data_IF_521719847063
#
_entry.id   IF_521719847063
#
_cell.length_a   1.000
_cell.length_b   1.000
_cell.length_c   1.000
_cell.angle_alpha   90.00
_cell.angle_beta   90.00
_cell.angle_gamma   90.00
#
_symmetry.space_group_name_H-M   'P 1'
#
loop_
_entity.id
_entity.type
_entity.pdbx_description
1 polymer ?
#
# COMPACT_ATOMS: atom_id res chain seq x y z
N UNK A 1 35.08 14.82 20.87
CA UNK A 1 34.50 14.75 19.26
C UNK A 1 32.95 14.35 20.31
N UNK A 2 32.72 14.41 21.55
CA UNK A 2 31.41 14.20 21.85
C UNK A 2 30.27 15.47 21.69
N UNK A 3 31.03 16.94 21.88
CA UNK A 3 29.80 17.91 21.53
C UNK A 3 29.12 17.65 20.41
N UNK A 4 29.44 17.03 19.20
CA UNK A 4 28.81 16.68 18.06
C UNK A 4 27.48 15.88 18.34
N UNK A 5 27.79 14.81 18.83
CA UNK A 5 26.64 13.53 19.59
C UNK A 5 25.84 14.17 19.76
N UNK A 6 25.93 15.06 20.70
CA UNK A 6 24.66 15.94 21.55
C UNK A 6 23.88 16.28 20.55
N UNK A 7 24.58 17.59 19.72
CA UNK A 7 23.72 18.49 19.21
C UNK A 7 22.97 17.88 17.69
N UNK A 8 23.41 16.43 17.75
CA UNK A 8 23.09 15.91 16.41
C UNK A 8 22.07 14.99 17.32
N UNK A 9 21.78 14.34 18.41
CA UNK A 9 20.56 13.72 18.84
C UNK A 9 20.18 14.55 19.39
N UNK A 10 19.99 16.12 19.76
CA UNK A 10 18.86 17.37 19.85
C UNK A 10 18.38 17.93 18.09
N UNK A 11 18.93 17.88 17.39
CA UNK A 11 18.65 17.97 16.14
C UNK A 11 17.55 16.79 15.37
N UNK A 12 17.85 15.69 15.80
CA UNK A 12 16.89 14.43 15.61
C UNK A 12 15.41 14.66 16.64
N UNK A 13 15.74 14.91 17.83
CA UNK A 13 14.49 15.33 18.71
C UNK A 13 13.66 16.55 18.08
N UNK A 14 14.28 17.57 17.50
CA UNK A 14 13.45 18.87 16.97
C UNK A 14 12.83 18.41 16.23
N UNK A 15 13.40 17.69 14.85
CA UNK A 15 12.82 16.94 13.52
C UNK A 15 11.45 16.10 13.72
N UNK A 16 11.79 15.21 14.86
CA UNK A 16 10.54 14.39 15.09
C UNK A 16 9.19 15.15 15.78
N UNK A 17 9.63 15.92 16.71
CA UNK A 17 9.28 17.07 17.52
C UNK A 17 8.46 17.71 16.21
N UNK A 18 9.24 18.56 15.41
CA UNK A 18 8.44 19.38 13.83
C UNK A 18 7.20 18.30 13.50
N UNK A 19 8.19 17.11 13.09
CA UNK A 19 7.33 15.80 11.96
C UNK A 19 5.93 16.02 12.96
N UNK A 20 5.78 15.65 14.61
CA UNK A 20 4.60 15.18 15.33
C UNK A 20 3.79 16.50 14.95
N UNK A 21 4.56 17.91 15.50
CA UNK A 21 3.42 18.94 15.06
C UNK A 21 2.93 19.38 13.65
N UNK A 22 3.62 18.76 13.14
CA UNK A 22 3.06 19.24 11.67
C UNK A 22 1.79 18.20 10.82
N UNK A 23 2.20 17.15 11.99
CA UNK A 23 1.20 15.93 11.79
C UNK A 23 -0.24 16.44 12.51
N UNK A 24 -0.29 16.94 13.59
CA UNK A 24 -1.34 17.18 14.56
C UNK A 24 -1.72 18.73 13.97
N UNK A 25 -1.03 19.83 13.62
CA UNK A 25 -1.44 20.90 13.08
C UNK A 25 -2.50 20.51 11.30
N UNK A 26 -1.92 19.49 10.81
CA UNK A 26 -2.45 18.79 9.56
C UNK A 26 -4.20 17.93 10.22
N UNK A 27 -4.04 17.53 11.31
CA UNK A 27 -5.53 16.41 11.73
C UNK A 27 -6.54 18.26 12.50
N UNK A 28 -5.74 19.44 12.96
CA UNK A 28 -6.59 20.01 13.39
C UNK A 28 -7.04 20.85 11.97
N UNK A 29 -6.24 21.11 11.18
CA UNK A 29 -7.07 22.02 9.96
C UNK A 29 -7.46 20.84 9.47
N UNK A 30 -7.56 19.89 9.48
CA UNK A 30 -8.85 18.68 8.89
C UNK A 30 -10.24 18.78 9.70
N UNK A 31 -9.77 19.06 10.91
CA UNK A 31 -10.87 18.84 11.55
C UNK A 31 -11.96 20.24 11.72
N UNK A 32 -10.98 21.30 11.52
CA UNK A 32 -11.50 22.58 10.93
C UNK A 32 -12.49 22.67 10.13
N UNK A 33 -11.91 22.29 8.91
CA UNK A 33 -12.06 22.22 7.55
C UNK A 33 -13.61 21.09 7.49
N UNK A 34 -13.80 20.02 8.30
CA UNK A 34 -14.76 19.53 8.19
C UNK A 34 -15.54 19.86 9.36
N UNK A 35 -15.84 20.84 10.26
CA UNK A 35 -16.38 21.81 10.81
C UNK A 35 -17.53 22.76 10.20
N UNK A 36 -16.48 23.60 9.57
CA UNK A 36 -16.94 24.66 8.65
C UNK A 36 -17.73 24.15 7.72
N UNK A 37 -17.54 22.65 6.75
CA UNK A 37 -18.27 22.03 6.06
C UNK A 37 -19.56 21.70 6.68
N UNK A 38 -20.26 21.30 7.59
CA UNK A 38 -21.20 21.25 8.67
C UNK A 38 -21.72 22.10 9.11
N UNK A 39 -21.07 23.31 9.33
CA UNK A 39 -21.29 24.30 9.81
C UNK A 39 -22.09 25.47 8.82
N UNK A 40 -22.18 25.05 7.40
CA UNK A 40 -22.45 25.55 5.90
C UNK A 40 -21.89 26.80 5.44
N UNK A 41 -20.54 26.66 6.10
CA UNK A 41 -19.68 28.20 6.19
C UNK A 41 -19.49 28.27 4.82
N UNK A 42 -19.17 27.38 3.90
CA UNK A 42 -19.21 27.21 2.64
C UNK A 42 -20.17 26.88 1.95
N UNK A 43 -21.19 27.57 1.00
CA UNK A 43 -22.58 26.59 0.50
C UNK A 43 -21.99 25.53 -0.67
N UNK A 44 -21.05 25.93 -1.81
CA UNK A 44 -21.03 24.95 -2.74
C UNK A 44 -20.69 23.40 -1.73
N UNK A 45 -19.61 23.47 -0.53
CA UNK A 45 -19.29 22.36 -0.19
C UNK A 45 -20.22 21.27 0.22
N UNK A 46 -21.10 22.41 1.54
CA UNK A 46 -22.09 21.59 2.04
C UNK A 46 -23.36 21.12 1.00
N UNK A 47 -23.66 21.75 -0.42
CA UNK A 47 -24.81 21.38 -1.01
C UNK A 47 -23.60 19.94 -1.37
N UNK A 48 -22.54 19.88 -1.83
CA UNK A 48 -21.78 18.51 -2.20
C UNK A 48 -22.10 17.83 -1.14
N UNK A 49 -21.81 17.73 0.38
CA UNK A 49 -22.11 16.92 1.44
C UNK A 49 -23.47 16.77 1.08
N UNK A 50 -24.63 17.13 1.22
CA UNK A 50 -26.17 17.20 1.04
C UNK A 50 -26.15 16.11 0.04
N UNK A 51 -25.97 16.30 -1.39
CA UNK A 51 -26.07 15.58 -2.29
C UNK A 51 -25.47 14.12 -2.40
N UNK A 52 -23.83 14.12 -1.49
CA UNK A 52 -23.41 12.94 -1.19
C UNK A 52 -24.61 11.92 -0.01
N UNK A 53 -24.87 12.54 1.02
CA UNK A 53 -25.53 12.19 1.95
C UNK A 53 -27.29 11.78 1.25
N UNK A 54 -27.22 12.23 0.66
CA UNK A 54 -28.99 11.72 0.04
C UNK A 54 -28.55 10.63 -1.03
N UNK A 55 -26.90 10.49 -1.75
CA UNK A 55 -27.07 9.73 -2.44
C UNK A 55 -26.61 8.39 -1.88
N UNK A 56 -25.70 8.74 -0.43
CA UNK A 56 -25.85 7.23 0.51
C UNK A 56 -26.86 6.65 1.13
N UNK A 57 -28.22 7.62 1.42
CA UNK A 57 -29.20 7.14 2.15
C UNK A 57 -29.84 6.50 0.77
N UNK A 58 -30.17 7.29 -0.83
CA UNK A 58 -30.37 6.23 -1.30
C UNK A 58 -30.25 5.06 -1.75
N UNK A 59 -28.76 5.17 -1.55
CA UNK A 59 -27.67 3.43 -1.78
C UNK A 59 -28.32 2.94 -0.71
N UNK A 60 -28.26 3.02 1.06
CA UNK A 60 -28.73 2.58 2.07
C UNK A 60 -30.44 2.18 2.25
N UNK A 61 -31.14 3.22 1.27
CA UNK A 61 -32.40 2.81 1.40
C UNK A 61 -32.75 1.39 0.13
N UNK A 62 -31.88 1.22 -0.88
CA UNK A 62 -32.31 0.55 -2.15
C UNK A 62 -31.55 -1.09 -1.80
N UNK A 63 -30.23 -1.26 -0.99
CA UNK A 63 -29.62 -1.89 -0.56
C UNK A 63 -29.58 -2.11 1.20
N UNK A 64 -30.47 -3.07 1.55
CA UNK A 64 -31.02 -2.75 3.35
C UNK A 64 -29.85 -3.19 3.84
N UNK A 65 -29.24 -2.55 4.79
CA UNK A 65 -28.08 -2.71 5.73
C UNK A 65 -27.90 -4.56 5.87
N UNK A 66 -29.24 -5.10 6.05
CA UNK A 66 -29.05 -6.33 5.99
C UNK A 66 -28.78 -6.99 5.18
N UNK A 67 -28.93 -6.92 3.95
CA UNK A 67 -28.29 -7.49 2.73
C UNK A 67 -27.06 -7.39 2.74
N UNK A 68 -26.70 -5.97 3.22
CA UNK A 68 -25.43 -5.55 3.09
C UNK A 68 -24.15 -6.94 3.83
N UNK A 69 -24.87 -6.93 5.62
CA UNK A 69 -24.32 -7.43 6.52
C UNK A 69 -24.63 -8.65 6.02
N UNK A 70 -25.44 -9.50 5.26
CA UNK A 70 -26.18 -11.14 4.87
C UNK A 70 -25.47 -11.14 3.69
N UNK A 71 -24.55 -10.27 2.69
CA UNK A 71 -23.62 -10.73 1.90
C UNK A 71 -22.24 -10.69 1.96
N UNK A 72 -21.87 -10.05 3.21
CA UNK A 72 -20.16 -10.25 3.83
C UNK A 72 -20.85 -11.54 4.61
N UNK A 73 -21.67 -11.34 5.45
CA UNK A 73 -21.75 -12.48 6.31
C UNK A 73 -21.35 -13.86 5.28
N UNK A 74 -22.79 -13.97 4.57
CA UNK A 74 -22.95 -15.61 3.37
C UNK A 74 -21.49 -15.71 2.88
N UNK A 75 -20.29 -14.24 2.43
CA UNK A 75 -19.36 -14.91 1.69
C UNK A 75 -18.69 -15.15 2.48
N UNK A 76 -18.58 -15.16 4.16
CA UNK A 76 -17.47 -15.31 5.10
C UNK A 76 -17.75 -16.94 5.65
N UNK A 77 -19.58 -16.93 5.49
CA UNK A 77 -20.08 -18.17 6.15
C UNK A 77 -19.79 -19.13 4.83
N UNK A 78 -20.17 -19.31 3.50
CA UNK A 78 -19.76 -20.39 2.82
C UNK A 78 -18.15 -20.36 2.27
N UNK A 79 -17.18 -19.10 2.86
CA UNK A 79 -15.73 -19.93 2.73
C UNK A 79 -15.49 -20.53 3.77
N UNK A 80 -16.19 -20.40 4.91
CA UNK A 80 -15.83 -21.07 6.04
C UNK A 80 -16.26 -22.64 5.87
N UNK A 81 -17.94 -23.01 5.67
CA UNK A 81 -18.80 -24.02 5.57
C UNK A 81 -18.34 -24.60 4.00
N UNK A 82 -17.56 -24.42 2.76
CA UNK A 82 -16.91 -25.24 1.77
C UNK A 82 -16.10 -25.52 1.69
N UNK A 83 -15.54 -24.71 3.38
CA UNK A 83 -13.46 -25.30 3.29
C UNK A 83 -13.07 -24.78 4.52
N UNK A 84 -13.81 -25.70 5.19
CA UNK A 84 -12.98 -25.66 6.68
C UNK A 84 -11.71 -25.81 7.39
N UNK A 85 -11.03 -26.48 6.27
CA UNK A 85 -9.59 -26.81 6.69
C UNK A 85 -8.65 -25.80 5.92
N UNK A 86 -9.31 -24.63 4.92
CA UNK A 86 -7.91 -23.72 4.29
C UNK A 86 -7.24 -22.84 5.40
N UNK A 87 -6.10 -23.00 5.75
CA UNK A 87 -5.14 -22.35 6.56
C UNK A 87 -5.19 -20.38 5.47
N UNK A 88 -5.55 -20.06 5.77
CA UNK A 88 -6.19 -18.80 5.28
C UNK A 88 -4.70 -17.87 5.06
N UNK A 89 -4.51 -18.54 3.62
CA UNK A 89 -3.09 -18.40 3.38
C UNK A 89 -4.04 -17.35 1.96
N UNK A 90 -3.34 -15.98 1.91
CA UNK A 90 -3.82 -15.05 0.70
C UNK A 90 -3.57 -15.83 -1.03
N UNK A 91 -4.51 -16.35 -1.39
CA UNK A 91 -4.00 -16.77 -2.40
C UNK A 91 -3.54 -15.58 -3.71
N UNK A 92 -4.18 -14.10 -3.33
CA UNK A 92 -3.21 -13.32 -4.16
C UNK A 92 -1.85 -12.81 -3.91
N UNK A 93 -1.45 -13.04 -1.95
CA UNK A 93 0.03 -12.95 -1.88
C UNK A 93 0.71 -13.63 -2.17
N UNK A 94 0.09 -14.62 -2.28
CA UNK A 94 0.92 -16.30 -3.00
C UNK A 94 1.14 -15.73 -4.55
N UNK A 95 0.19 -15.48 -5.31
CA UNK A 95 0.40 -14.89 -6.57
C UNK A 95 1.30 -14.11 -6.64
N UNK A 96 1.17 -13.13 -5.40
CA UNK A 96 1.85 -11.48 -5.96
C UNK A 96 3.87 -11.65 -5.14
N UNK A 97 3.37 -12.61 -4.98
CA UNK A 97 5.21 -13.53 -3.83
C UNK A 97 5.56 -14.23 -5.42
N UNK A 98 5.06 -14.56 -6.42
CA UNK A 98 5.13 -15.81 -7.32
C UNK A 98 6.07 -14.93 -8.40
N UNK A 99 5.19 -13.60 -8.27
CA UNK A 99 5.93 -12.62 -9.51
C UNK A 99 6.94 -11.95 -9.26
N UNK A 100 8.04 -11.69 -9.94
CA UNK A 100 9.46 -11.86 -9.94
C UNK A 100 9.37 -10.58 -9.42
N UNK A 101 10.15 -9.40 -8.30
CA UNK A 101 10.43 -8.37 -8.08
C UNK A 101 11.55 -7.71 -9.06
N UNK A 102 11.20 -6.34 -9.39
CA UNK A 102 12.05 -5.58 -10.44
C UNK A 102 13.25 -5.40 -9.62
N UNK A 103 13.68 -5.72 -8.07
CA UNK A 103 15.27 -5.99 -8.33
C UNK A 103 15.74 -7.39 -9.04
N UNK A 104 14.99 -8.58 -8.92
CA UNK A 104 15.11 -10.10 -8.98
C UNK A 104 15.22 -9.74 -10.83
N UNK A 105 14.23 -8.97 -11.26
CA UNK A 105 14.27 -8.76 -12.74
C UNK A 105 15.37 -7.63 -13.23
N UNK A 106 16.05 -7.23 -12.65
CA UNK A 106 17.45 -6.53 -13.31
C UNK A 106 18.42 -7.64 -12.77
N UNK A 107 18.55 -8.23 -11.93
CA UNK A 107 19.72 -9.69 -11.68
C UNK A 107 19.59 -10.60 -12.82
N UNK A 108 18.63 -10.68 -13.00
CA UNK A 108 18.27 -11.83 -14.01
C UNK A 108 18.82 -11.14 -15.33
N UNK A 109 18.96 -9.55 -15.63
CA UNK A 109 19.19 -9.49 -16.65
C UNK A 109 20.72 -9.19 -16.89
N UNK A 110 20.94 -8.99 -15.00
CA UNK A 110 22.78 -9.02 -15.58
C UNK A 110 23.42 -10.69 -15.68
N UNK A 111 22.44 -11.13 -14.88
CA UNK A 111 22.72 -13.04 -15.34
C UNK A 111 22.82 -13.39 -16.74
N UNK A 112 22.07 -12.90 -17.46
CA UNK A 112 21.72 -13.26 -18.77
C UNK A 112 23.19 -12.85 -20.08
N UNK A 113 23.54 -11.81 -19.79
CA UNK A 113 25.03 -11.32 -20.62
C UNK A 113 25.91 -10.81 -19.08
N UNK A 114 27.20 -11.37 -18.53
CA UNK A 114 28.08 -10.88 -18.33
C UNK A 114 29.12 -11.18 -19.66
N UNK A 115 29.50 -10.21 -20.41
CA UNK A 115 30.08 -10.24 -22.18
C UNK A 115 31.08 -11.36 -21.51
N UNK A 116 31.51 -11.18 -20.80
CA UNK A 116 32.74 -11.72 -20.07
C UNK A 116 32.67 -13.45 -19.82
N UNK A 117 31.60 -13.72 -19.60
CA UNK A 117 30.73 -15.60 -19.46
C UNK A 117 30.30 -15.81 -20.76
N UNK A 118 30.00 -14.97 -21.85
CA UNK A 118 30.35 -15.00 -23.18
C UNK A 118 31.61 -15.20 -23.32
N UNK A 119 32.34 -14.90 -23.47
CA UNK A 119 33.97 -14.54 -24.12
C UNK A 119 34.54 -15.66 -23.32
N UNK A 120 34.40 -16.33 -22.67
CA UNK A 120 35.17 -17.20 -22.09
C UNK A 120 34.40 -18.40 -22.01
N UNK A 121 32.73 -18.95 -22.42
CA UNK A 121 32.49 -20.15 -23.07
C UNK A 121 32.65 -20.11 -24.36
N UNK A 122 33.11 -19.18 -25.60
CA UNK A 122 33.32 -19.14 -26.78
C UNK A 122 34.96 -19.60 -26.74
N UNK A 123 35.86 -18.88 -25.95
CA UNK A 123 37.17 -19.73 -25.83
C UNK A 123 37.18 -21.05 -25.58
N UNK A 124 36.57 -21.61 -24.43
CA UNK A 124 36.32 -22.96 -24.36
C UNK A 124 36.06 -23.69 -25.45
N UNK A 125 34.76 -23.05 -26.15
CA UNK A 125 34.47 -23.84 -27.35
C UNK A 125 35.52 -23.84 -28.44
N UNK A 126 36.46 -23.16 -28.61
CA UNK A 126 37.12 -23.03 -29.26
C UNK A 126 38.43 -23.94 -28.95
N UNK A 127 38.67 -23.91 -27.73
CA UNK A 127 39.66 -25.17 -27.26
C UNK A 127 39.09 -26.15 -27.18
N UNK A 128 38.56 -26.81 -27.20
CA UNK A 128 37.61 -28.33 -26.98
C UNK A 128 37.70 -28.28 -28.27
N UNK A 129 37.88 -27.39 -29.91
CA UNK A 129 38.06 -27.87 -31.05
C UNK A 129 39.23 -28.39 -31.85
N UNK A 130 40.35 -27.62 -30.79
CA UNK A 130 41.46 -27.68 -31.37
C UNK A 130 42.55 -28.92 -30.64
N UNK A 131 42.18 -29.68 -30.25
CA UNK A 131 42.73 -31.06 -29.48
C UNK A 131 41.63 -31.90 -29.37
#
# INVERSE_FOLDING_TARGET
>A
EEKKSLKERMLAIQEVTATVQNAIGFIASMQESVKNTFNFSVPFLSWLMVIALAGAGVVLYYVPLRALVLLVGINKFLKQLLRPNVINNNELLDFLARVPDDENLRDYREIRLSPTMMEERRREMKKRKHN
#
